data_IF_837740853791
#
_entry.id   IF_837740853791
#
_cell.length_a   1.000
_cell.length_b   1.000
_cell.length_c   1.000
_cell.angle_alpha   90.00
_cell.angle_beta   90.00
_cell.angle_gamma   90.00
#
_symmetry.space_group_name_H-M   'P 1'
#
loop_
_entity.id
_entity.type
_entity.pdbx_description
1 polymer ?
#
# COMPACT_ATOMS: atom_id res chain seq x y z
N UNK A 1 -10.18 16.49 6.19
CA UNK A 1 -10.19 15.25 5.27
C UNK A 1 -9.37 14.06 5.18
N UNK A 2 -9.67 12.68 5.38
CA UNK A 2 -9.52 12.23 5.25
C UNK A 2 -7.98 11.53 4.79
N UNK A 3 -6.76 11.06 5.49
CA UNK A 3 -5.17 11.12 5.24
C UNK A 3 -5.39 10.17 4.39
N UNK A 4 -5.45 8.95 5.09
CA UNK A 4 -5.81 8.02 4.73
C UNK A 4 -6.25 7.48 2.77
N UNK A 5 -7.50 8.60 3.04
CA UNK A 5 -7.97 8.45 1.47
C UNK A 5 -7.63 9.31 0.53
N UNK A 6 -6.76 10.45 1.00
CA UNK A 6 -5.88 11.16 0.60
C UNK A 6 -4.89 10.45 -0.27
N UNK A 7 -4.02 9.30 0.69
CA UNK A 7 -3.03 8.53 0.29
C UNK A 7 -3.14 7.48 -0.74
N UNK A 8 -4.49 6.84 -0.34
CA UNK A 8 -4.88 5.65 -1.54
C UNK A 8 -5.25 6.56 -2.76
N UNK A 9 -5.72 7.66 -2.82
CA UNK A 9 -6.43 8.17 -4.37
C UNK A 9 -5.18 8.33 -4.94
N UNK A 10 -3.79 8.97 -4.17
CA UNK A 10 -2.53 9.94 -4.53
C UNK A 10 -1.54 8.67 -5.07
N UNK A 11 -1.62 7.87 -3.97
CA UNK A 11 -0.86 6.48 -4.40
C UNK A 11 -1.17 5.36 -5.41
N UNK A 12 -2.63 5.34 -5.57
CA UNK A 12 -2.57 5.09 -6.62
C UNK A 12 -2.20 4.92 -8.17
N UNK A 13 -2.77 6.88 -8.11
CA UNK A 13 -2.56 7.73 -9.42
C UNK A 13 -1.14 7.86 -9.78
N UNK A 14 0.06 7.91 -8.65
CA UNK A 14 1.51 7.91 -8.81
C UNK A 14 1.86 6.70 -9.31
N UNK A 15 1.25 5.09 -8.94
CA UNK A 15 1.41 3.80 -9.41
C UNK A 15 1.06 3.80 -10.61
N UNK A 16 0.00 4.22 -11.01
CA UNK A 16 -0.44 3.87 -12.50
C UNK A 16 0.43 5.29 -13.20
N UNK A 17 0.73 6.21 -12.99
CA UNK A 17 1.76 7.14 -14.24
C UNK A 17 2.76 6.38 -14.20
N UNK A 18 3.56 6.24 -12.80
CA UNK A 18 4.76 5.38 -12.22
C UNK A 18 5.20 4.43 -13.61
N UNK A 19 3.92 3.58 -13.41
CA UNK A 19 3.96 1.87 -14.06
C UNK A 19 3.92 2.52 -15.91
N UNK A 20 2.88 3.66 -16.03
CA UNK A 20 2.72 4.00 -17.39
C UNK A 20 4.09 4.43 -18.45
N UNK A 21 4.78 5.12 -17.24
CA UNK A 21 6.46 5.93 -17.55
C UNK A 21 7.18 5.01 -17.76
N UNK A 22 6.99 3.99 -16.78
CA UNK A 22 8.48 2.78 -16.77
C UNK A 22 8.12 1.57 -17.82
N UNK A 23 6.73 1.71 -18.52
CA UNK A 23 6.80 0.84 -19.54
C UNK A 23 7.24 1.51 -20.98
N UNK A 24 6.78 3.13 -20.92
CA UNK A 24 7.17 4.05 -21.75
C UNK A 24 8.70 3.59 -22.27
N UNK A 25 9.27 4.26 -20.99
CA UNK A 25 10.98 4.17 -21.00
C UNK A 25 11.84 2.87 -21.26
N UNK A 26 10.95 2.07 -19.98
CA UNK A 26 12.26 0.64 -20.28
C UNK A 26 11.52 -0.93 -21.15
N UNK A 27 10.29 -0.36 -21.22
CA UNK A 27 10.07 -1.32 -22.62
C UNK A 27 9.31 -2.30 -21.73
N UNK A 28 8.00 -3.43 -22.47
CA UNK A 28 8.43 -4.60 -21.69
C UNK A 28 8.52 -5.72 -22.15
N UNK A 29 9.11 -6.39 -21.32
CA UNK A 29 9.64 -8.05 -21.87
C UNK A 29 9.26 -9.09 -20.81
N UNK A 30 9.55 -10.15 -21.20
CA UNK A 30 9.05 -11.37 -20.09
C UNK A 30 10.12 -11.14 -18.98
N UNK A 31 11.70 -10.70 -18.70
CA UNK A 31 11.95 -10.59 -17.43
C UNK A 31 10.83 -9.31 -16.51
N UNK A 32 10.46 -8.24 -17.38
CA UNK A 32 9.74 -6.97 -16.57
C UNK A 32 8.56 -7.30 -16.59
N UNK A 33 7.49 -8.20 -17.28
CA UNK A 33 6.60 -8.40 -17.05
C UNK A 33 6.09 -8.25 -15.44
N UNK A 34 6.97 -9.41 -14.23
CA UNK A 34 6.53 -9.58 -13.00
C UNK A 34 6.41 -8.52 -12.20
N UNK A 35 7.15 -7.27 -12.48
CA UNK A 35 7.49 -5.84 -12.03
C UNK A 35 6.11 -5.59 -12.10
N UNK A 36 5.83 -5.37 -13.28
CA UNK A 36 4.81 -4.39 -13.98
C UNK A 36 3.60 -4.88 -13.42
N UNK A 37 3.07 -6.58 -13.63
CA UNK A 37 2.28 -6.80 -13.03
C UNK A 37 1.65 -6.50 -11.39
N UNK A 38 3.32 -7.01 -10.70
CA UNK A 38 3.15 -6.19 -9.23
C UNK A 38 2.68 -5.25 -9.29
N UNK A 39 2.84 -4.23 -9.98
CA UNK A 39 2.89 -2.93 -9.62
C UNK A 39 1.04 -2.87 -10.04
N UNK A 40 0.76 -2.97 -11.43
CA UNK A 40 -0.79 -3.03 -11.75
C UNK A 40 -1.83 -3.83 -10.25
N UNK A 41 -1.60 -4.64 -9.64
CA UNK A 41 -2.32 -5.22 -8.52
C UNK A 41 -2.13 -4.62 -7.43
N UNK A 42 -0.82 -3.56 -7.19
CA UNK A 42 -1.22 -3.01 -5.69
C UNK A 42 -2.11 -1.79 -6.59
N UNK A 43 -2.45 -1.15 -8.01
CA UNK A 43 -2.78 -0.22 -8.17
C UNK A 43 -4.81 -0.58 -7.73
N UNK A 44 -4.99 -1.71 -8.08
CA UNK A 44 -6.47 -2.12 -7.57
C UNK A 44 -6.28 -2.59 -6.26
N UNK A 45 -5.55 -2.95 -5.92
CA UNK A 45 -5.74 -3.54 -4.20
C UNK A 45 -5.35 -2.47 -3.00
N UNK A 46 -4.92 -1.62 -3.50
CA UNK A 46 -5.20 0.33 -2.63
C UNK A 46 -6.26 0.50 -2.43
N UNK A 47 -7.16 0.49 -3.32
CA UNK A 47 -8.84 1.05 -3.45
C UNK A 47 -9.53 0.13 -3.14
N UNK A 48 -9.52 -1.16 -3.33
CA UNK A 48 -10.14 -2.27 -2.69
C UNK A 48 -10.26 -2.62 -1.83
N UNK A 49 -9.09 -2.96 -0.81
CA UNK A 49 -8.90 -3.74 0.52
C UNK A 49 -9.85 -2.52 1.62
N UNK A 50 -9.71 -1.37 1.49
CA UNK A 50 -10.54 -0.43 2.60
C UNK A 50 -12.50 -0.68 2.49
N UNK A 51 -12.64 -0.58 1.53
CA UNK A 51 -13.97 -0.91 1.23
C UNK A 51 -14.30 -2.58 1.30
N UNK A 52 -13.04 -3.60 0.83
CA UNK A 52 -13.64 -4.81 1.29
C UNK A 52 -13.69 -5.19 3.00
N UNK A 53 -12.41 -4.22 3.51
CA UNK A 53 -12.84 -4.50 4.89
C UNK A 53 -14.03 -4.01 5.52
N UNK A 54 -14.78 -2.49 5.01
CA UNK A 54 -15.89 -2.30 5.68
C UNK A 54 -16.60 -3.52 5.64
N UNK A 55 -16.83 -4.15 3.96
CA UNK A 55 -17.96 -4.66 3.77
C UNK A 55 -17.66 -6.33 5.03
N UNK A 56 -16.56 -6.50 4.73
CA UNK A 56 -16.13 -8.18 5.72
C UNK A 56 -16.96 -7.47 7.28
N UNK A 57 -16.62 -6.50 7.88
CA UNK A 57 -17.14 -6.10 9.25
C UNK A 57 -18.17 -5.97 9.41
N UNK A 58 -19.18 -5.69 7.85
CA UNK A 58 -20.50 -5.59 8.18
C UNK A 58 -21.37 -6.72 8.33
N UNK A 59 -20.59 -8.14 7.09
CA UNK A 59 -20.79 -9.62 6.99
C UNK A 59 -21.01 -9.58 8.76
N UNK A 60 -19.40 -9.88 9.38
CA UNK A 60 -19.36 -10.43 11.10
C UNK A 60 -20.29 -9.75 11.66
N UNK A 61 -20.90 -8.38 11.32
CA UNK A 61 -21.87 -8.10 12.71
C UNK A 61 -23.37 -9.09 12.20
N UNK A 62 -24.00 -8.83 10.68
CA UNK A 62 -24.83 -9.25 10.64
C UNK A 62 -24.34 -10.78 10.66
N UNK A 63 -23.48 -11.72 10.80
CA UNK A 63 -23.76 -13.33 11.08
C UNK A 63 -23.75 -13.43 12.54
N UNK A 64 -23.26 -12.28 13.40
CA UNK A 64 -23.23 -12.25 15.02
C UNK A 64 -24.47 -11.55 15.62
N UNK A 65 -25.25 -10.66 14.98
CA UNK A 65 -26.71 -10.34 15.15
C UNK A 65 -27.69 -11.84 14.80
N UNK A 66 -27.18 -12.19 13.65
CA UNK A 66 -27.99 -13.63 13.16
C UNK A 66 -27.82 -14.86 14.61
N UNK A 67 -26.63 -15.06 14.92
CA UNK A 67 -25.81 -15.69 15.72
C UNK A 67 -26.82 -15.07 16.90
N UNK A 68 -26.67 -13.70 17.65
CA UNK A 68 -27.29 -13.30 18.89
C UNK A 68 -28.74 -13.55 18.76
N UNK A 69 -29.52 -13.35 17.95
CA UNK A 69 -30.79 -13.44 17.95
C UNK A 69 -31.56 -15.14 17.77
N UNK A 70 -30.35 -16.24 17.87
CA UNK A 70 -30.57 -17.90 17.88
C UNK A 70 -30.97 -18.36 18.93
N UNK A 71 -32.52 -17.93 19.66
CA UNK A 71 -33.06 -19.33 20.05
C UNK A 71 -34.15 -18.75 20.32
N UNK A 72 -34.82 -19.16 19.18
CA UNK A 72 -36.39 -18.71 19.43
C UNK A 72 -36.75 -17.00 18.45
N UNK A 73 -37.86 -16.77 18.04
CA UNK A 73 -38.52 -15.46 17.93
C UNK A 73 -39.63 -15.53 18.82
N UNK A 74 -39.33 -14.84 19.88
CA UNK A 74 -39.85 -14.11 21.10
C UNK A 74 -40.51 -13.21 21.07
N UNK A 75 -41.85 -12.87 20.96
CA UNK A 75 -42.23 -11.56 20.78
C UNK A 75 -41.75 -10.21 21.41
N UNK A 76 -40.95 -10.53 22.45
CA UNK A 76 -40.60 -9.72 23.72
C UNK A 76 -39.04 -9.00 23.53
N UNK A 77 -37.90 -9.67 22.13
CA UNK A 77 -36.63 -9.62 22.11
C UNK A 77 -36.98 -9.70 20.69
N UNK A 78 -36.14 -7.84 20.60
CA UNK A 78 -35.17 -7.45 19.49
C UNK A 78 -36.12 -7.42 18.17
N UNK A 79 -37.32 -7.51 17.93
CA UNK A 79 -38.38 -7.47 16.77
C UNK A 79 -38.01 -6.36 15.49
N UNK A 80 -37.70 -7.33 14.26
CA UNK A 80 -37.33 -6.34 13.31
C UNK A 80 -38.35 -6.63 12.21
N UNK A 81 -38.88 -6.15 11.57
CA UNK A 81 -40.22 -6.75 10.30
C UNK A 81 -39.81 -5.58 9.33
N UNK A 82 -39.85 -6.00 7.99
CA UNK A 82 -38.98 -5.46 6.71
C UNK A 82 -40.18 -5.79 5.71
N UNK A 83 -41.04 -4.45 4.90
CA UNK A 83 -42.44 -4.22 3.77
C UNK A 83 -41.28 -5.62 2.82
N UNK A 84 -42.59 -5.74 2.13
CA UNK A 84 -41.65 -7.22 1.50
C UNK A 84 -41.71 -6.06 -0.15
N UNK A 85 -42.44 -4.81 -0.09
CA UNK A 85 -42.10 -4.30 -1.22
C UNK A 85 -41.16 -2.89 -0.70
N UNK A 86 -40.93 -1.73 -1.83
CA UNK A 86 -40.60 -0.43 -1.75
C UNK A 86 -41.53 0.21 -1.77
N UNK A 87 -41.81 1.92 -0.90
CA UNK A 87 -42.13 2.34 -0.77
C UNK A 87 -42.11 3.75 -1.82
N UNK A 88 -43.01 4.34 -2.78
CA UNK A 88 -42.57 5.02 -4.01
C UNK A 88 -42.15 6.26 -3.18
N UNK A 89 -43.06 7.24 -1.82
CA UNK A 89 -43.26 8.08 -1.54
C UNK A 89 -42.65 7.87 0.01
N UNK A 90 -41.27 8.00 0.40
CA UNK A 90 -40.54 7.88 1.74
C UNK A 90 -41.30 9.02 3.09
N UNK A 91 -41.56 10.66 2.27
CA UNK A 91 -42.03 11.55 2.98
C UNK A 91 -43.80 11.43 3.35
N UNK A 92 -44.40 10.89 2.56
CA UNK A 92 -45.59 10.84 2.59
C UNK A 92 -46.05 9.83 3.05
N UNK A 93 -45.39 8.13 3.01
CA UNK A 93 -45.43 6.87 3.89
C UNK A 93 -45.23 7.29 5.67
N UNK A 94 -44.02 8.16 5.28
CA UNK A 94 -44.02 8.35 7.23
C UNK A 94 -44.80 9.54 7.73
N UNK A 95 -45.59 9.87 6.87
CA UNK A 95 -46.90 11.35 7.73
C UNK A 95 -47.98 10.44 7.48
N UNK A 96 -48.62 9.44 6.69
CA UNK A 96 -49.46 8.34 7.03
C UNK A 96 -49.48 7.80 8.28
N UNK A 97 -48.12 7.46 8.40
CA UNK A 97 -47.75 6.30 9.54
C UNK A 97 -47.76 7.01 10.65
N UNK A 98 -47.25 7.91 10.71
CA UNK A 98 -47.19 9.38 11.90
C UNK A 98 -49.11 9.52 13.14
N UNK A 99 -49.49 10.10 11.21
CA UNK A 99 -50.91 10.33 11.69
C UNK A 99 -52.01 8.94 12.12
N UNK A 100 -51.37 7.56 11.60
CA UNK A 100 -52.12 6.35 11.72
C UNK A 100 -51.85 6.24 13.60
N UNK A 101 -50.78 6.41 13.63
CA UNK A 101 -50.09 6.22 15.41
C UNK A 101 -50.46 7.18 16.03
N UNK A 102 -50.43 8.25 16.22
CA UNK A 102 -51.38 9.26 16.73
C UNK A 102 -52.55 9.01 17.46
N UNK A 103 -53.49 8.89 15.89
CA UNK A 103 -55.01 8.25 16.29
C UNK A 103 -55.02 6.95 16.63
N UNK A 104 -54.01 6.08 17.01
CA UNK A 104 -54.14 4.80 18.43
C UNK A 104 -53.88 5.38 19.38
N UNK A 105 -54.79 5.36 20.52
CA UNK A 105 -54.29 4.89 21.97
C UNK A 105 -53.81 4.03 22.68
N UNK A 106 -52.90 3.08 21.74
CA UNK A 106 -51.79 2.41 22.15
C UNK A 106 -50.50 3.04 22.40
N UNK A 107 -50.35 4.09 21.40
CA UNK A 107 -48.87 4.81 21.65
C UNK A 107 -49.18 5.96 22.27
N UNK A 108 -48.18 6.15 23.36
CA UNK A 108 -47.84 7.46 23.89
C UNK A 108 -47.49 8.44 23.43
N UNK A 109 -47.02 8.05 22.52
CA UNK A 109 -46.38 9.48 21.32
C UNK A 109 -45.45 9.19 20.42
N UNK A 110 -45.60 9.85 19.06
CA UNK A 110 -45.12 9.34 17.81
C UNK A 110 -44.49 10.49 17.22
N UNK A 111 -42.81 10.29 17.03
CA UNK A 111 -42.09 11.91 16.51
C UNK A 111 -41.24 11.63 15.28
N UNK A 112 -41.13 12.24 14.21
CA UNK A 112 -39.97 12.50 13.18
C UNK A 112 -38.69 12.51 13.85
N UNK A 113 -37.63 11.79 13.56
CA UNK A 113 -36.33 11.71 14.33
C UNK A 113 -35.57 11.69 13.09
N UNK A 114 -33.99 12.16 13.08
CA UNK A 114 -33.21 12.18 12.02
C UNK A 114 -32.27 10.62 12.32
N UNK A 115 -31.93 9.57 11.47
CA UNK A 115 -31.50 8.60 11.51
C UNK A 115 -30.58 8.58 10.11
N UNK A 116 -29.40 8.03 10.27
CA UNK A 116 -28.04 7.58 9.80
C UNK A 116 -28.84 7.52 8.20
N UNK A 117 -29.76 6.85 7.95
CA UNK A 117 -30.88 6.75 6.23
C UNK A 117 -31.66 7.72 5.89
N UNK A 118 -31.66 8.56 6.84
CA UNK A 118 -33.16 9.92 6.74
C UNK A 118 -33.83 10.31 7.86
N UNK A 119 -34.82 10.61 7.40
CA UNK A 119 -36.20 10.64 8.33
C UNK A 119 -36.72 9.42 8.55
N UNK A 120 -37.20 9.09 10.07
CA UNK A 120 -37.84 7.98 10.38
C UNK A 120 -38.77 8.55 11.66
N UNK A 121 -39.43 7.51 12.29
CA UNK A 121 -40.82 7.78 13.20
C UNK A 121 -39.92 7.37 14.32
N UNK A 122 -39.59 7.77 15.97
CA UNK A 122 -39.93 7.31 17.16
C UNK A 122 -41.23 7.22 17.66
N UNK A 123 -41.60 5.96 17.89
CA UNK A 123 -42.82 5.68 18.32
C UNK A 123 -42.69 5.29 20.01
N UNK A 124 -42.88 6.30 21.00
CA UNK A 124 -43.13 5.43 22.49
C UNK A 124 -43.84 4.99 22.19
N UNK A 125 -43.91 3.91 23.48
CA UNK A 125 -45.19 3.11 24.57
C UNK A 125 -45.07 2.95 25.70
N UNK A 126 -45.77 2.29 26.54
CA UNK A 126 -45.51 2.30 27.79
C UNK A 126 -44.53 3.35 28.58
N UNK A 127 -44.63 4.28 28.26
CA UNK A 127 -43.24 5.55 29.31
C UNK A 127 -41.94 5.55 28.57
N UNK A 128 -41.64 4.35 28.75
CA UNK A 128 -40.01 4.34 28.51
C UNK A 128 -39.45 3.49 27.83
N UNK A 129 -40.17 2.82 26.28
CA UNK A 129 -39.91 1.94 25.68
C UNK A 129 -40.11 2.84 24.53
N UNK A 130 -39.46 2.76 23.27
CA UNK A 130 -39.15 2.88 21.78
C UNK A 130 -39.67 1.74 20.68
N UNK A 131 -40.29 1.71 19.73
CA UNK A 131 -40.25 1.25 18.78
C UNK A 131 -39.93 2.48 17.46
N UNK A 132 -38.83 2.25 16.39
CA UNK A 132 -38.44 2.64 15.52
C UNK A 132 -39.39 2.58 14.00
N UNK A 133 -40.05 3.44 13.52
CA UNK A 133 -40.18 3.38 12.03
C UNK A 133 -39.16 3.82 10.51
N UNK A 134 -38.42 3.09 9.68
CA UNK A 134 -37.66 3.97 9.39
C UNK A 134 -37.49 3.17 7.65
N UNK A 135 -36.85 3.99 6.52
CA UNK A 135 -37.33 3.27 5.48
C UNK A 135 -36.18 2.81 5.47
N UNK A 136 -35.31 1.96 4.89
CA UNK A 136 -34.16 1.27 4.34
C UNK A 136 -33.46 1.92 2.68
N UNK A 137 -32.26 2.06 2.83
CA UNK A 137 -31.74 2.75 1.08
C UNK A 137 -32.44 2.06 0.04
N UNK A 138 -33.00 0.95 0.03
CA UNK A 138 -33.43 0.46 -0.95
C UNK A 138 -35.25 0.44 -0.75
N UNK A 139 -35.35 1.39 -0.18
CA UNK A 139 -37.00 2.12 0.00
C UNK A 139 -37.51 0.98 0.95
N UNK A 140 -37.41 -0.16 1.56
CA UNK A 140 -38.03 -0.84 2.48
C UNK A 140 -38.47 -0.27 3.83
N UNK A 141 -39.60 -0.62 3.96
CA UNK A 141 -39.53 0.47 5.54
C UNK A 141 -39.81 -0.45 6.94
N UNK A 142 -39.00 -0.57 7.05
CA UNK A 142 -38.26 -1.39 8.84
C UNK A 142 -38.86 -0.99 9.70
N UNK A 143 -39.49 -1.68 11.14
CA UNK A 143 -40.15 -1.77 12.26
C UNK A 143 -38.79 -2.37 13.53
N UNK A 144 -38.70 -1.68 13.82
CA UNK A 144 -37.76 -2.35 14.67
C UNK A 144 -38.16 -2.02 16.23
N UNK A 145 -38.13 -2.86 17.28
CA UNK A 145 -37.97 -2.65 18.76
C UNK A 145 -38.21 -3.90 19.49
N UNK A 146 -38.20 -3.34 20.90
CA UNK A 146 -38.20 -4.73 22.01
C UNK A 146 -39.06 -4.96 22.78
N UNK A 147 -40.23 -4.94 22.43
CA UNK A 147 -41.82 -4.96 22.67
C UNK A 147 -43.15 -5.90 22.10
N UNK A 148 -44.04 -6.11 22.50
CA UNK A 148 -45.06 -6.83 21.89
C UNK A 148 -45.87 -5.63 21.26
N UNK A 149 -45.52 -4.55 21.66
CA UNK A 149 -46.25 -3.24 20.66
C UNK A 149 -45.48 -3.35 19.73
N UNK A 150 -44.36 -3.42 19.30
CA UNK A 150 -43.57 -3.68 17.79
C UNK A 150 -44.29 -4.05 17.21
N UNK A 151 -44.61 -5.20 17.26
CA UNK A 151 -45.28 -6.02 16.53
C UNK A 151 -46.89 -5.40 16.01
N UNK A 152 -47.66 -4.64 17.30
CA UNK A 152 -48.57 -4.28 16.73
C UNK A 152 -48.42 -3.38 15.50
N UNK A 153 -47.55 -2.02 16.02
CA UNK A 153 -46.88 -1.25 15.40
C UNK A 153 -46.62 -1.67 13.77
N UNK A 154 -45.82 -2.75 13.93
CA UNK A 154 -45.50 -3.64 12.54
C UNK A 154 -46.97 -3.74 11.93
N UNK A 155 -47.96 -4.08 12.63
CA UNK A 155 -49.59 -4.58 11.98
C UNK A 155 -49.91 -3.39 11.33
N UNK A 156 -50.09 -2.58 12.31
CA UNK A 156 -50.35 -0.79 11.99
C UNK A 156 -49.55 -0.58 10.50
N UNK A 157 -47.94 -0.24 10.48
CA UNK A 157 -47.47 0.03 9.25
C UNK A 157 -48.05 -1.02 7.91
N UNK A 158 -48.42 -2.21 8.17
CA UNK A 158 -48.71 -3.25 7.38
C UNK A 158 -49.50 -2.41 6.44
N UNK A 159 -51.05 -2.42 7.43
CA UNK A 159 -52.04 -2.08 6.84
C UNK A 159 -52.25 -0.33 6.37
N UNK A 160 -51.43 0.64 6.67
CA UNK A 160 -50.99 1.60 6.59
C UNK A 160 -50.85 1.96 4.75
N UNK A 161 -49.36 1.16 4.82
CA UNK A 161 -48.66 1.20 3.72
C UNK A 161 -48.82 0.48 2.74
N UNK A 162 -50.05 -0.58 3.10
CA UNK A 162 -50.28 -1.59 2.10
C UNK A 162 -49.20 -2.63 1.59
N UNK A 163 -48.49 -2.77 2.47
CA UNK A 163 -47.40 -3.94 2.09
C UNK A 163 -46.96 -4.74 3.41
N UNK A 164 -46.90 -5.99 2.94
CA UNK A 164 -46.83 -7.09 3.79
C UNK A 164 -45.33 -7.15 4.58
N UNK A 165 -45.59 -6.88 5.83
CA UNK A 165 -44.09 -6.95 7.13
C UNK A 165 -44.11 -7.71 7.13
N UNK A 166 -42.60 -8.99 7.11
CA UNK A 166 -42.30 -9.96 7.57
C UNK A 166 -41.52 -9.80 8.39
N UNK A 167 -41.75 -10.68 9.19
CA UNK A 167 -40.64 -10.59 10.51
C UNK A 167 -38.56 -11.12 9.83
N UNK A 168 -37.91 -10.45 10.02
CA UNK A 168 -36.83 -11.22 9.97
C UNK A 168 -35.36 -10.98 10.54
N UNK A 169 -34.58 -11.89 10.86
CA UNK A 169 -33.16 -12.04 11.72
C UNK A 169 -32.11 -11.08 11.50
N UNK A 170 -32.56 -10.51 9.99
CA UNK A 170 -31.25 -9.64 9.59
C UNK A 170 -31.69 -8.24 9.47
N UNK A 171 -31.34 -7.15 9.82
CA UNK A 171 -31.47 -5.94 10.22
C UNK A 171 -30.69 -5.24 8.85
N UNK A 172 -31.84 -4.57 8.27
CA UNK A 172 -31.50 -4.05 6.63
C UNK A 172 -30.82 -2.92 6.60
N UNK A 173 -31.18 -2.26 7.60
CA UNK A 173 -30.50 -0.47 8.10
C UNK A 173 -28.56 -1.02 8.59
N UNK A 174 -28.42 -1.97 8.45
CA UNK A 174 -26.75 -1.96 8.89
C UNK A 174 -25.78 -1.40 7.53
N UNK A 175 -25.10 -0.50 7.38
CA UNK A 175 -24.18 -0.50 6.40
C UNK A 175 -22.70 -0.76 6.69
N UNK A 176 -21.87 -0.21 5.81
CA UNK A 176 -20.70 -0.62 5.89
C UNK A 176 -19.73 0.12 6.98
N UNK A 177 -19.56 0.33 7.99
CA UNK A 177 -18.67 0.86 8.49
C UNK A 177 -17.84 0.92 8.44
N UNK A 178 -16.66 2.14 8.39
CA UNK A 178 -15.45 2.14 7.71
C UNK A 178 -14.31 2.00 9.19
N UNK A 179 -13.08 1.89 8.50
CA UNK A 179 -11.94 0.84 9.63
C UNK A 179 -11.72 2.49 10.70
N UNK A 180 -11.88 2.41 11.99
CA UNK A 180 -11.80 3.58 12.85
C UNK A 180 -10.99 2.86 13.77
N UNK A 181 -10.69 3.99 14.89
CA UNK A 181 -9.71 3.73 15.89
C UNK A 181 -8.42 3.11 15.38
N UNK A 182 -7.86 2.11 16.47
CA UNK A 182 -6.45 1.94 16.50
C UNK A 182 -6.21 0.45 14.87
N UNK A 183 -7.37 0.05 14.83
CA UNK A 183 -7.16 -0.70 13.82
C UNK A 183 -6.92 0.49 12.19
N UNK A 184 -7.19 1.49 12.21
CA UNK A 184 -6.85 2.58 11.31
C UNK A 184 -5.32 2.51 10.99
N UNK A 185 -4.63 2.50 12.15
CA UNK A 185 -3.30 3.00 12.02
C UNK A 185 -2.72 1.64 11.38
N UNK A 186 -2.93 0.16 11.86
CA UNK A 186 -2.81 -1.03 11.36
C UNK A 186 -2.78 -0.92 9.63
N UNK A 187 -3.87 -0.75 9.07
CA UNK A 187 -4.59 -0.24 7.79
C UNK A 187 -3.67 0.67 7.11
N UNK A 188 -3.66 1.85 7.92
CA UNK A 188 -2.66 2.67 7.48
C UNK A 188 -0.99 2.14 6.95
N UNK A 189 -0.64 1.67 8.02
CA UNK A 189 0.83 1.07 7.66
C UNK A 189 1.24 0.08 6.79
N UNK A 190 -0.26 -0.83 6.76
CA UNK A 190 -0.73 -1.97 5.24
C UNK A 190 -0.31 -1.57 4.18
N UNK A 191 -1.17 -0.32 3.82
CA UNK A 191 -1.67 0.30 2.62
C UNK A 191 -0.02 1.09 2.33
N UNK A 192 0.39 1.54 3.00
CA UNK A 192 2.01 2.19 3.13
C UNK A 192 2.89 0.78 2.46
N UNK A 193 2.70 -0.07 3.18
CA UNK A 193 3.89 -1.09 2.85
C UNK A 193 3.46 -1.81 1.66
N UNK A 194 1.95 -1.85 0.87
CA UNK A 194 1.51 -2.31 -0.51
C UNK A 194 1.60 -1.42 -1.46
N UNK A 195 2.00 0.15 -1.07
CA UNK A 195 2.29 0.68 -1.72
C UNK A 195 4.04 0.88 -2.27
N UNK A 196 4.82 0.90 -1.39
CA UNK A 196 5.79 0.56 -1.48
C UNK A 196 6.80 -1.55 -2.16
N UNK A 197 5.95 -1.92 -2.20
CA UNK A 197 5.78 -3.24 -2.69
C UNK A 197 5.15 -3.01 -4.34
N UNK A 198 4.55 -2.08 -4.41
CA UNK A 198 3.99 -2.07 -6.00
C UNK A 198 5.49 -1.13 -6.63
N UNK A 199 5.82 0.25 -5.82
CA UNK A 199 6.85 0.60 -6.37
C UNK A 199 8.12 0.07 -7.00
N UNK A 200 8.46 -1.00 -5.95
CA UNK A 200 9.71 -2.29 -5.94
C UNK A 200 9.53 -2.98 -7.16
N UNK A 201 7.75 -2.98 -7.22
CA UNK A 201 7.53 -3.76 -8.82
C UNK A 201 8.23 -3.11 -10.18
N UNK A 202 8.00 -1.44 -9.72
CA UNK A 202 8.20 -1.10 -10.99
C UNK A 202 9.97 -0.80 -11.09
N UNK A 203 10.85 -0.54 -9.49
CA UNK A 203 12.45 -1.05 -10.13
C UNK A 203 12.91 -2.54 -10.32
N UNK A 204 11.88 -3.43 -10.47
CA UNK A 204 12.22 -4.93 -10.77
C UNK A 204 12.19 -4.99 -12.20
N UNK A 205 11.43 -4.08 -12.39
CA UNK A 205 10.64 -3.62 -13.73
C UNK A 205 11.95 -3.06 -14.80
N UNK A 206 12.95 -2.04 -14.08
CA UNK A 206 13.49 -1.47 -14.96
C UNK A 206 14.81 -1.63 -14.73
N UNK A 207 15.20 -2.37 -13.96
CA UNK A 207 16.72 -2.85 -13.19
C UNK A 207 16.60 -4.18 -12.77
N UNK A 208 17.72 -4.77 -13.19
CA UNK A 208 17.95 -6.45 -12.99
C UNK A 208 18.03 -6.99 -11.81
N UNK A 209 17.44 -7.93 -11.23
CA UNK A 209 17.63 -8.42 -9.62
C UNK A 209 18.50 -8.81 -9.10
N UNK A 210 19.27 -9.20 -9.79
CA UNK A 210 20.32 -10.07 -9.59
C UNK A 210 21.81 -9.56 -9.44
N UNK A 211 21.57 -8.06 -10.40
CA UNK A 211 22.49 -6.97 -10.15
C UNK A 211 22.50 -6.39 -9.10
N UNK A 212 21.70 -5.52 -8.97
CA UNK A 212 20.92 -4.29 -7.69
C UNK A 212 20.00 -4.61 -6.81
N UNK A 213 20.07 -4.59 -5.60
CA UNK A 213 19.03 -4.66 -4.54
C UNK A 213 17.83 -3.50 -4.68
N UNK A 214 16.80 -4.01 -4.05
CA UNK A 214 15.56 -3.11 -4.29
C UNK A 214 15.67 -1.80 -3.77
N UNK A 215 16.24 -0.97 -3.05
CA UNK A 215 17.06 0.44 -2.65
C UNK A 215 17.51 1.04 -4.14
N UNK A 216 18.34 0.32 -4.31
CA UNK A 216 19.02 0.91 -5.69
C UNK A 216 18.07 1.03 -6.55
N UNK A 217 17.40 -0.08 -7.15
CA UNK A 217 16.66 0.42 -8.23
C UNK A 217 15.50 1.53 -8.18
N UNK A 218 15.18 1.56 -6.78
CA UNK A 218 14.47 2.46 -6.81
C UNK A 218 14.78 3.93 -6.81
N UNK A 219 16.48 3.75 -6.15
CA UNK A 219 17.12 5.47 -6.60
C UNK A 219 17.30 5.50 -7.80
N UNK A 220 17.55 4.36 -8.66
CA UNK A 220 17.99 5.03 -10.04
C UNK A 220 16.85 5.13 -11.01
N UNK A 221 15.42 4.35 -10.77
CA UNK A 221 14.22 4.53 -11.05
C UNK A 221 14.09 6.29 -10.77
N UNK A 222 14.22 6.90 -9.27
CA UNK A 222 14.46 8.03 -9.46
C UNK A 222 14.89 8.65 -10.16
N UNK A 223 16.71 8.32 -10.42
CA UNK A 223 17.43 9.36 -11.22
C UNK A 223 16.92 9.22 -12.90
N UNK A 224 16.18 8.70 -13.05
CA UNK A 224 15.17 8.15 -14.56
C UNK A 224 14.37 9.32 -14.54
N UNK A 225 13.63 9.11 -13.76
CA UNK A 225 12.42 9.78 -13.53
C UNK A 225 13.23 11.34 -13.02
N UNK A 226 13.82 12.09 -12.65
CA UNK A 226 14.46 13.32 -12.27
C UNK A 226 14.54 13.89 -13.71
N UNK A 227 15.99 12.89 -14.82
CA UNK A 227 16.07 13.62 -15.96
C UNK A 227 14.80 13.44 -16.86
N UNK A 228 13.73 13.05 -17.03
CA UNK A 228 12.50 13.07 -17.70
C UNK A 228 11.79 14.45 -17.03
N UNK A 229 11.62 14.43 -16.11
CA UNK A 229 10.76 15.69 -15.50
C UNK A 229 11.35 16.83 -14.70
N UNK A 230 12.64 17.13 -14.38
CA UNK A 230 13.32 18.03 -13.92
C UNK A 230 13.98 18.90 -14.68
N UNK A 231 13.51 20.41 -14.75
CA UNK A 231 14.33 21.22 -15.88
C UNK A 231 15.75 21.36 -15.37
N UNK A 232 16.59 20.95 -16.52
CA UNK A 232 18.16 21.38 -15.67
C UNK A 232 18.78 20.13 -15.33
N UNK A 233 18.11 18.97 -15.30
CA UNK A 233 18.98 17.63 -14.55
C UNK A 233 18.25 16.73 -15.96
N UNK A 234 19.21 16.12 -16.35
CA UNK A 234 19.52 15.24 -17.86
C UNK A 234 19.80 13.74 -18.00
N UNK A 235 19.93 13.47 -18.63
CA UNK A 235 20.75 11.78 -18.70
C UNK A 235 22.49 11.82 -18.39
N UNK A 236 23.28 12.72 -18.70
CA UNK A 236 23.97 12.94 -17.85
C UNK A 236 24.30 12.92 -16.89
N UNK A 237 23.78 13.97 -15.86
CA UNK A 237 23.34 14.02 -14.38
C UNK A 237 22.79 12.59 -14.20
N UNK A 238 21.94 12.36 -14.64
CA UNK A 238 21.58 10.63 -13.93
C UNK A 238 22.55 9.46 -14.23
N UNK A 239 23.49 9.73 -15.06
CA UNK A 239 24.29 9.04 -14.98
C UNK A 239 25.75 9.48 -14.29
N UNK A 240 26.03 9.88 -14.24
CA UNK A 240 27.02 10.42 -13.32
C UNK A 240 26.51 10.19 -11.70
N UNK A 241 25.12 10.56 -11.43
CA UNK A 241 24.33 10.27 -10.00
C UNK A 241 24.19 8.60 -9.72
N UNK A 242 24.07 7.63 -10.56
CA UNK A 242 24.32 6.48 -10.51
C UNK A 242 25.60 5.71 -10.59
N UNK A 243 26.62 6.25 -11.19
CA UNK A 243 27.99 6.36 -10.90
C UNK A 243 28.40 6.47 -9.92
N UNK A 244 28.25 7.77 -9.21
CA UNK A 244 28.36 8.28 -7.66
C UNK A 244 28.10 6.97 -6.65
N UNK A 245 26.67 6.16 -6.64
CA UNK A 245 25.92 5.35 -5.74
C UNK A 245 26.87 4.03 -6.23
N UNK A 246 27.19 3.96 -6.54
CA UNK A 246 28.15 2.61 -7.62
C UNK A 246 29.53 2.76 -6.46
N UNK A 247 29.68 4.31 -6.86
CA UNK A 247 31.46 4.15 -5.90
C UNK A 247 31.11 4.23 -4.53
N UNK A 248 29.68 4.97 -3.66
CA UNK A 248 29.56 4.93 -2.34
C UNK A 248 29.47 3.60 -2.10
N UNK A 249 28.65 2.64 -2.65
CA UNK A 249 28.48 1.22 -2.36
C UNK A 249 29.89 0.15 -2.59
N UNK A 250 30.56 0.36 -3.37
CA UNK A 250 31.67 -0.07 -3.24
C UNK A 250 32.95 -0.07 -2.09
N UNK A 251 32.93 1.76 -1.43
CA UNK A 251 32.91 2.05 -0.51
C UNK A 251 32.40 1.30 0.52
N UNK A 252 31.50 1.21 0.86
CA UNK A 252 31.02 0.46 1.65
C UNK A 252 31.13 -0.98 1.68
N UNK A 253 31.24 -1.62 0.48
CA UNK A 253 31.73 -2.95 0.23
C UNK A 253 33.22 -3.12 1.46
N UNK A 254 34.40 -2.06 1.06
CA UNK A 254 35.05 -2.14 1.78
C UNK A 254 35.05 -2.20 3.21
N UNK A 255 34.26 -1.84 4.12
CA UNK A 255 33.76 -1.57 5.82
C UNK A 255 33.48 -3.19 5.90
N UNK A 256 32.47 -3.83 4.73
CA UNK A 256 31.59 -5.16 5.23
C UNK A 256 32.50 -5.90 5.08
N UNK A 257 33.61 -5.79 4.02
CA UNK A 257 34.33 -7.02 4.28
C UNK A 257 35.37 -6.49 5.58
N UNK A 258 35.39 -5.75 6.20
CA UNK A 258 36.41 -5.47 7.37
C UNK A 258 35.52 -6.13 8.61
N UNK A 259 34.73 -5.77 8.71
CA UNK A 259 32.89 -6.03 9.92
C UNK A 259 33.00 -8.07 9.59
N UNK A 260 32.62 -8.33 8.74
CA UNK A 260 31.60 -9.87 8.47
C UNK A 260 32.35 -10.62 9.03
N UNK A 261 31.72 -12.24 9.67
CA UNK A 261 32.43 -12.79 10.08
C UNK A 261 33.35 -13.71 9.29
N UNK A 262 34.08 -14.62 9.46
CA UNK A 262 35.38 -15.21 8.66
C UNK A 262 34.46 -16.49 7.48
N UNK A 263 33.47 -16.11 7.37
CA UNK A 263 32.29 -16.83 6.29
C UNK A 263 32.63 -16.97 5.01
N UNK A 264 33.81 -17.43 4.35
CA UNK A 264 33.86 -17.56 3.02
C UNK A 264 32.83 -16.75 2.18
N UNK A 265 32.06 -17.65 2.15
CA UNK A 265 30.29 -17.39 1.33
C UNK A 265 29.70 -15.99 0.87
N UNK A 266 29.91 -15.50 2.83
CA UNK A 266 29.41 -13.81 2.18
C UNK A 266 30.58 -13.08 2.27
N UNK A 267 31.53 -13.26 2.27
CA UNK A 267 33.07 -12.17 1.98
C UNK A 267 33.00 -12.86 0.17
N UNK A 268 33.01 -13.88 -0.40
CA UNK A 268 32.84 -14.18 -1.92
C UNK A 268 31.81 -13.34 -2.63
N UNK A 269 30.75 -12.96 -1.47
CA UNK A 269 29.76 -12.49 -2.50
C UNK A 269 30.09 -10.71 -2.13
N UNK A 270 30.36 -10.22 -0.85
CA UNK A 270 31.17 -8.74 -0.88
C UNK A 270 32.01 -8.68 -1.91
N UNK A 271 32.83 -9.63 -2.49
CA UNK A 271 33.85 -9.50 -3.41
C UNK A 271 33.71 -9.35 -4.55
N UNK A 272 32.22 -10.30 -4.93
CA UNK A 272 32.11 -10.62 -6.53
C UNK A 272 31.23 -8.86 -6.71
N UNK A 273 30.41 -8.58 -5.51
CA UNK A 273 29.64 -7.55 -5.30
C UNK A 273 30.67 -6.42 -5.99
N UNK A 274 31.64 -6.19 -5.60
CA UNK A 274 32.67 -5.21 -5.03
C UNK A 274 33.28 -4.65 -6.90
N UNK A 275 33.67 -5.95 -7.49
CA UNK A 275 33.91 -6.01 -9.05
C UNK A 275 32.90 -5.77 -9.80
N UNK A 276 31.71 -6.09 -9.52
CA UNK A 276 30.93 -5.82 -10.01
C UNK A 276 30.80 -4.24 -10.33
N UNK A 277 30.10 -3.66 -9.04
CA UNK A 277 30.12 -2.39 -8.47
C UNK A 277 31.27 -1.25 -9.58
N UNK A 278 32.44 -2.09 -9.17
CA UNK A 278 33.64 -0.84 -9.86
C UNK A 278 33.29 -1.22 -11.27
N UNK A 279 33.04 -2.05 -12.24
CA UNK A 279 33.40 -2.36 -13.49
C UNK A 279 32.11 -1.31 -13.92
N UNK A 280 30.88 -1.22 -12.92
CA UNK A 280 29.74 -0.77 -13.68
C UNK A 280 30.19 0.76 -13.40
N UNK A 281 30.32 1.15 -12.49
CA UNK A 281 31.12 2.74 -12.41
C UNK A 281 31.61 3.40 -13.05
N UNK A 282 32.65 2.69 -13.61
CA UNK A 282 33.70 2.83 -14.89
C UNK A 282 33.23 2.96 -16.22
N UNK A 283 32.42 2.32 -16.31
CA UNK A 283 31.79 2.20 -17.92
C UNK A 283 30.65 2.49 -17.78
N UNK A 284 29.94 3.64 -16.60
CA UNK A 284 28.87 4.70 -16.87
C UNK A 284 29.73 6.01 -16.70
N UNK A 285 30.73 6.44 -15.96
CA UNK A 285 32.06 7.65 -16.24
C UNK A 285 32.55 7.29 -17.33
N UNK A 286 33.49 6.00 -18.41
CA UNK A 286 33.83 6.38 -19.61
C UNK A 286 32.39 6.72 -20.80
N UNK A 287 31.19 6.14 -20.36
CA UNK A 287 30.08 6.69 -21.51
C UNK A 287 29.70 8.18 -21.21
N UNK A 288 30.05 8.82 -20.14
CA UNK A 288 29.68 10.36 -20.20
C UNK A 288 31.21 10.78 -20.46
N UNK A 289 32.14 10.91 -20.16
CA UNK A 289 33.59 11.30 -21.10
C UNK A 289 33.10 11.04 -22.53
N UNK A 290 32.87 10.25 -23.08
CA UNK A 290 32.67 10.66 -24.43
C UNK A 290 31.57 11.60 -24.59
N UNK A 291 30.60 12.02 -24.36
CA UNK A 291 30.32 13.26 -24.40
C UNK A 291 30.33 14.90 -24.32
N UNK A 292 29.72 15.67 -24.50
CA UNK A 292 30.87 16.91 -24.71
C UNK A 292 30.22 17.85 -23.35
N UNK A 293 30.93 18.07 -22.77
CA UNK A 293 30.53 17.66 -20.77
C UNK A 293 30.94 19.61 -21.23
N UNK A 294 29.76 20.21 -19.86
CA UNK A 294 30.57 21.42 -19.69
C UNK A 294 31.87 21.77 -18.49
N UNK A 295 32.16 22.61 -18.62
CA UNK A 295 33.94 22.32 -17.50
C UNK A 295 33.47 21.90 -15.95
N UNK A 296 32.31 22.36 -15.76
CA UNK A 296 32.40 21.61 -14.47
C UNK A 296 31.54 20.50 -14.39
N UNK A 297 31.15 19.84 -15.52
CA UNK A 297 30.66 18.37 -15.31
C UNK A 297 32.12 17.58 -15.45
N UNK A 298 32.55 17.77 -16.62
CA UNK A 298 34.27 17.41 -16.59
C UNK A 298 34.86 17.10 -15.08
N UNK A 299 35.05 17.99 -14.09
CA UNK A 299 35.72 18.40 -13.17
C UNK A 299 35.09 16.98 -12.35
N UNK A 300 33.40 17.24 -12.19
CA UNK A 300 32.34 16.32 -10.83
C UNK A 300 32.94 14.68 -11.66
N UNK A 301 33.22 14.43 -12.99
CA UNK A 301 33.41 12.92 -13.85
C UNK A 301 34.90 12.35 -13.11
N UNK A 302 35.72 13.66 -13.13
CA UNK A 302 37.13 13.33 -13.02
C UNK A 302 37.68 12.98 -11.30
N UNK A 303 36.96 13.76 -10.58
CA UNK A 303 36.36 13.82 -9.60
C UNK A 303 36.18 12.65 -8.95
N UNK A 304 35.29 11.59 -9.67
CA UNK A 304 34.66 10.70 -9.38
C UNK A 304 35.00 9.51 -9.79
N UNK A 305 36.13 9.33 -10.64
CA UNK A 305 37.09 8.42 -11.68
C UNK A 305 37.98 8.22 -10.68
N UNK A 306 38.55 9.89 -9.71
CA UNK A 306 39.64 9.00 -8.48
C UNK A 306 38.84 8.82 -7.37
N UNK A 307 37.79 8.95 -6.82
CA UNK A 307 37.23 8.15 -5.67
C UNK A 307 36.63 7.04 -6.30
N UNK A 308 36.43 6.41 -7.33
CA UNK A 308 36.54 4.85 -7.79
C UNK A 308 37.74 4.37 -7.62
N UNK A 309 38.80 4.71 -8.39
CA UNK A 309 39.78 3.87 -8.13
C UNK A 309 40.32 3.93 -6.84
N UNK A 310 40.18 5.07 -5.35
CA UNK A 310 40.22 5.16 -4.32
C UNK A 310 39.78 3.71 -3.11
N UNK A 311 38.08 3.93 -3.97
CA UNK A 311 37.56 2.55 -3.28
C UNK A 311 38.42 1.36 -3.85
N UNK A 312 38.16 0.90 -4.91
CA UNK A 312 38.75 0.27 -5.60
C UNK A 312 39.85 -0.67 -5.24
N UNK A 313 40.77 0.51 -4.41
CA UNK A 313 42.52 -0.03 -3.73
C UNK A 313 41.76 0.05 -2.29
N UNK A 314 40.76 0.60 -1.55
CA UNK A 314 39.95 0.49 0.07
C UNK A 314 39.48 -1.42 -0.03
N UNK A 315 38.72 -1.46 -1.06
CA UNK A 315 38.64 -2.82 -1.01
C UNK A 315 39.50 -3.63 -1.13
N UNK A 316 40.26 -4.01 -2.07
CA UNK A 316 41.63 -4.63 -2.63
C UNK A 316 42.52 -4.96 -1.07
N UNK A 317 42.55 -3.77 -0.53
CA UNK A 317 43.45 -3.36 0.98
C UNK A 317 42.74 -4.35 2.31
N UNK A 318 41.34 -4.18 2.09
CA UNK A 318 40.42 -4.58 2.85
C UNK A 318 40.44 -6.26 2.79
N UNK A 319 40.39 -6.60 1.45
CA UNK A 319 40.57 -8.80 1.32
C UNK A 319 42.23 -9.09 1.56
N UNK A 320 43.27 -7.71 1.48
CA UNK A 320 44.53 -8.42 2.15
C UNK A 320 44.80 -8.34 3.19
N UNK A 321 44.36 -7.45 4.08
CA UNK A 321 44.15 -7.34 5.56
C UNK A 321 43.19 -8.87 6.12
N UNK A 322 42.24 -9.64 5.20
CA UNK A 322 41.73 -10.26 5.58
C UNK A 322 42.36 -11.90 5.39
N UNK A 323 42.89 -12.00 4.23
CA UNK A 323 43.76 -13.22 3.78
C UNK A 323 44.94 -13.08 4.80
N UNK A 324 46.16 -12.29 4.81
CA UNK A 324 46.91 -11.98 5.88
C UNK A 324 46.84 -12.22 7.06
N UNK A 325 45.48 -11.66 7.65
CA UNK A 325 45.23 -12.16 9.29
C UNK A 325 45.08 -13.46 9.64
N UNK A 326 44.88 -14.56 8.25
CA UNK A 326 43.89 -15.74 8.59
C UNK A 326 42.57 -15.98 8.91
N UNK A 327 41.96 -14.79 8.42
CA UNK A 327 40.49 -14.27 8.82
C UNK A 327 39.58 -15.34 8.06
N UNK A 328 39.51 -16.63 7.43
CA UNK A 328 38.66 -16.27 6.22
C UNK A 328 39.05 -17.92 6.41
N UNK A 329 37.94 -18.40 6.57
CA UNK A 329 38.13 -20.21 6.70
C UNK A 329 37.55 -20.84 5.15
N UNK A 330 38.47 -21.67 4.81
CA UNK A 330 38.38 -22.04 3.35
C UNK A 330 38.84 -21.21 2.23
N UNK A 331 38.59 -21.94 0.82
CA UNK A 331 38.92 -21.50 -0.58
C UNK A 331 39.12 -19.63 -0.80
N UNK A 332 40.43 -18.99 -0.59
CA UNK A 332 40.58 -17.66 -0.66
C UNK A 332 40.96 -17.36 -1.93
N UNK A 333 40.98 -18.22 -2.93
CA UNK A 333 41.43 -18.17 -4.72
C UNK A 333 39.98 -16.60 -5.32
N UNK A 334 39.04 -17.19 -5.13
CA UNK A 334 37.77 -16.11 -5.48
C UNK A 334 38.63 -14.44 -5.03
N UNK A 335 38.76 -14.03 -3.20
CA UNK A 335 39.29 -13.20 -2.85
C UNK A 335 40.11 -12.35 -3.61
N UNK A 336 41.25 -13.52 -3.89
CA UNK A 336 42.38 -13.45 -4.60
C UNK A 336 42.39 -12.36 -6.02
N UNK A 337 41.49 -13.27 -6.55
CA UNK A 337 41.35 -13.01 -8.17
C UNK A 337 40.56 -11.68 -7.90
N UNK A 338 39.43 -10.93 -7.16
CA UNK A 338 38.67 -10.11 -7.07
C UNK A 338 39.55 -8.99 -6.58
N UNK A 339 40.86 -9.55 -5.63
CA UNK A 339 42.11 -7.99 -5.20
C UNK A 339 42.42 -7.51 -6.42
N UNK A 340 42.95 -8.75 -6.80
CA UNK A 340 43.84 -8.85 -8.47
C UNK A 340 43.01 -8.00 -9.55
N UNK A 341 42.15 -8.52 -9.60
CA UNK A 341 40.90 -7.61 -10.48
C UNK A 341 40.96 -6.13 -10.06
N UNK A 342 40.63 -5.67 -9.11
CA UNK A 342 40.76 -4.12 -8.61
C UNK A 342 42.05 -3.47 -8.54
N UNK A 343 43.02 -4.15 -8.31
CA UNK A 343 44.55 -3.14 -8.12
C UNK A 343 44.36 -3.08 -9.49
N UNK A 344 44.39 -4.64 -10.72
CA UNK A 344 44.78 -4.01 -12.35
C UNK A 344 44.09 -2.82 -12.58
N UNK A 345 43.02 -2.77 -12.43
CA UNK A 345 41.96 -1.62 -12.43
C UNK A 345 42.23 -0.24 -12.27
N UNK A 346 42.70 0.01 -11.29
CA UNK A 346 42.92 1.19 -10.04
C UNK A 346 44.12 1.89 -10.95
N UNK A 347 45.33 0.21 -10.85
CA UNK A 347 46.50 0.51 -11.63
C UNK A 347 46.58 1.22 -13.12
N UNK A 348 45.70 0.54 -14.03
CA UNK A 348 45.85 0.77 -15.36
C UNK A 348 45.40 2.11 -15.56
N UNK A 349 44.43 2.60 -14.78
CA UNK A 349 43.97 3.50 -14.44
C UNK A 349 45.02 5.34 -13.95
N UNK A 350 46.12 4.97 -13.61
CA UNK A 350 47.44 5.64 -13.20
C UNK A 350 46.95 5.73 -11.19
N UNK A 351 46.60 5.11 -10.87
CA UNK A 351 46.14 5.07 -9.21
C UNK A 351 46.25 3.71 -8.71
N UNK A 352 47.53 3.33 -8.62
CA UNK A 352 48.54 2.26 -8.44
C UNK A 352 48.09 2.26 -6.46
N UNK A 353 47.21 0.67 -6.14
CA UNK A 353 47.15 0.57 -4.68
C UNK A 353 48.91 0.55 -3.64
N UNK A 354 48.56 1.79 -2.80
CA UNK A 354 49.77 1.12 -1.96
C UNK A 354 49.42 0.07 -1.26
N UNK A 355 50.72 -0.49 -1.09
CA UNK A 355 50.79 -2.16 -0.42
C UNK A 355 50.13 -2.30 0.84
#
# INVERSE_FOLDING_TARGET
>A
MNKLRTFVGFGSVALVFGTLWAVFRYGLSPASNAGYLRAAAVVVLLPVIPVALARAKLWIRRLAEYRRNGSGLSFERKSVFVSDGEVCDTEETLADIEEAVTATDEYDECRRDEFGEGRGLTVRHTGYHNSFVRVAGDGRVVVTGASENTHSLASLVERVASLPMNRTRVHPLLEPKPVRGAPRAFLGLFLVGLFLFGAAGLGAAAYPADAYSAPERAVFVGYDAQADFVPGYDETDATVDRAALHVSALDEEAVELQWDRDGTARLSEHTRQSVFLSARGAEMLDGVREADLAPAERERVSTLETDLHAAECRVASAITTRIEKGRVEGDTAPLTDARRTLRERAAAAGHPCTA
#
